data_IF_323793212168
#
_entry.id   IF_323793212168
#
_cell.length_a   1.000
_cell.length_b   1.000
_cell.length_c   1.000
_cell.angle_alpha   90.00
_cell.angle_beta   90.00
_cell.angle_gamma   90.00
#
_symmetry.space_group_name_H-M   'P 1'
#
loop_
_entity.id
_entity.type
_entity.pdbx_description
1 polymer ?
#
# COMPACT_ATOMS: atom_id res chain seq x y z
N UNK A 1 17.68 7.68 -12.59
CA UNK A 1 16.95 6.99 -13.91
C UNK A 1 15.62 5.89 -13.78
N UNK A 2 16.11 4.65 -13.52
CA UNK A 2 15.03 3.47 -13.82
C UNK A 2 13.84 3.84 -12.62
N UNK A 3 15.10 3.82 -11.29
CA UNK A 3 14.36 3.94 -9.97
C UNK A 3 12.98 5.30 -9.75
N UNK A 4 13.23 6.39 -10.53
CA UNK A 4 12.26 7.47 -10.58
C UNK A 4 11.05 6.68 -11.19
N UNK A 5 11.30 6.53 -12.77
CA UNK A 5 10.15 5.62 -12.99
C UNK A 5 9.78 4.68 -12.62
N UNK A 6 10.54 3.76 -11.75
CA UNK A 6 9.07 2.37 -10.85
C UNK A 6 8.63 3.16 -9.58
N UNK A 7 9.13 4.34 -9.13
CA UNK A 7 8.66 5.13 -8.21
C UNK A 7 6.92 5.62 -8.72
N UNK A 8 7.33 6.75 -9.75
CA UNK A 8 6.38 7.03 -10.39
C UNK A 8 4.79 5.94 -10.76
N UNK A 9 5.69 4.86 -11.25
CA UNK A 9 4.48 4.04 -11.69
C UNK A 9 3.69 3.94 -10.05
N UNK A 10 4.41 3.31 -9.01
CA UNK A 10 3.93 2.84 -8.00
C UNK A 10 3.07 4.29 -7.50
N UNK A 11 3.39 5.15 -7.79
CA UNK A 11 2.57 6.48 -7.22
C UNK A 11 1.32 6.82 -8.29
N UNK A 12 1.00 6.45 -9.17
CA UNK A 12 0.12 6.20 -10.19
C UNK A 12 -1.03 5.09 -10.02
N UNK A 13 -0.25 3.94 -9.55
CA UNK A 13 -1.31 2.90 -9.40
C UNK A 13 -1.44 3.08 -7.73
N UNK A 14 -0.96 3.55 -7.09
CA UNK A 14 -1.65 4.29 -5.33
C UNK A 14 -3.28 5.08 -5.35
N UNK A 15 -2.60 5.78 -6.15
CA UNK A 15 -3.72 7.52 -6.57
C UNK A 15 -4.92 6.48 -7.43
N UNK A 16 -4.56 5.77 -8.63
CA UNK A 16 -5.06 5.30 -9.20
C UNK A 16 -6.27 3.93 -8.12
N UNK A 17 -5.56 3.57 -7.43
CA UNK A 17 -6.62 2.64 -6.65
C UNK A 17 -7.46 3.31 -6.06
N UNK A 18 -7.19 4.51 -5.45
CA UNK A 18 -7.86 4.79 -4.36
C UNK A 18 -8.53 5.99 -4.75
N UNK A 19 -8.41 6.79 -5.86
CA UNK A 19 -9.60 7.44 -6.61
C UNK A 19 -10.14 6.69 -7.48
N UNK A 20 -10.19 6.02 -8.25
CA UNK A 20 -10.79 5.66 -9.33
C UNK A 20 -11.62 3.84 -8.60
N UNK A 21 -10.37 2.65 -8.38
CA UNK A 21 -10.84 1.69 -8.30
C UNK A 21 -11.77 1.13 -6.99
N UNK A 22 -11.09 1.49 -5.71
CA UNK A 22 -11.67 1.47 -4.26
C UNK A 22 -13.11 1.87 -4.64
N UNK A 23 -13.29 3.14 -4.82
CA UNK A 23 -14.58 3.65 -4.85
C UNK A 23 -15.85 3.11 -6.02
N UNK A 24 -15.45 2.99 -6.90
CA UNK A 24 -15.85 1.97 -8.14
C UNK A 24 -16.63 0.49 -7.60
N UNK A 25 -15.22 -0.38 -7.08
CA UNK A 25 -15.53 -1.14 -6.57
C UNK A 25 -17.01 -1.56 -5.13
N UNK A 26 -16.56 -0.44 -4.14
CA UNK A 26 -17.99 -0.42 -3.74
C UNK A 26 -19.61 0.34 -3.57
N UNK A 27 -18.82 1.02 -5.01
CA UNK A 27 -20.05 1.58 -5.17
C UNK A 27 -20.99 0.42 -6.39
N UNK A 28 -20.31 -0.35 -7.02
CA UNK A 28 -20.75 -1.12 -8.27
C UNK A 28 -21.36 -2.71 -7.53
N UNK A 29 -20.09 -3.39 -6.63
CA UNK A 29 -20.83 -4.38 -6.15
C UNK A 29 -21.39 -4.30 -4.79
N UNK A 30 -22.17 -5.37 -4.66
CA UNK A 30 -23.13 -5.61 -3.38
C UNK A 30 -22.00 -5.60 -1.90
N UNK A 31 -22.15 -5.30 -0.55
CA UNK A 31 -21.26 -5.05 0.01
C UNK A 31 -20.73 -6.79 0.60
N UNK A 32 -21.37 -7.88 0.32
CA UNK A 32 -20.50 -9.41 0.61
C UNK A 32 -19.59 -9.11 -0.64
N UNK A 33 -19.42 -8.82 -1.97
CA UNK A 33 -18.44 -9.18 -2.96
C UNK A 33 -17.66 -7.89 -2.36
N UNK A 34 -17.48 -7.14 -2.79
CA UNK A 34 -17.08 -5.69 -2.69
C UNK A 34 -15.52 -6.50 -1.38
N UNK A 35 -16.70 -6.64 0.32
CA UNK A 35 -15.45 -7.56 0.77
C UNK A 35 -14.86 -8.23 0.74
N UNK A 36 -15.01 -9.24 -0.59
CA UNK A 36 -14.23 -10.69 -0.86
C UNK A 36 -13.53 -10.16 -1.74
N UNK A 37 -13.83 -9.14 -2.93
CA UNK A 37 -12.77 -8.80 -3.87
C UNK A 37 -11.60 -7.99 -3.55
N UNK A 38 -11.81 -7.30 -2.37
CA UNK A 38 -10.55 -6.32 -1.29
C UNK A 38 -9.77 -6.86 -0.58
N UNK A 39 -10.12 -8.20 -0.25
CA UNK A 39 -9.70 -9.09 0.42
C UNK A 39 -8.57 -10.04 -0.02
N UNK A 40 -9.08 -9.90 -1.36
CA UNK A 40 -7.86 -11.03 -2.00
C UNK A 40 -7.11 -9.96 -2.53
N UNK A 41 -7.33 -8.68 -3.28
CA UNK A 41 -6.71 -8.39 -3.64
C UNK A 41 -5.21 -7.22 -3.31
N UNK A 42 -5.96 -6.71 -1.93
CA UNK A 42 -4.84 -5.95 -0.67
C UNK A 42 -3.53 -6.98 -0.77
N UNK A 43 -3.47 -8.10 -0.31
CA UNK A 43 -2.39 -9.00 -0.55
C UNK A 43 -1.42 -9.45 -1.51
N UNK A 44 -2.00 -9.08 -2.98
CA UNK A 44 -1.42 -9.30 -4.41
C UNK A 44 -0.93 -7.74 -4.34
N UNK A 45 -1.36 -6.58 -3.77
CA UNK A 45 -0.95 -5.23 -3.71
C UNK A 45 -0.24 -5.09 -3.39
N UNK A 46 -0.21 -5.56 -2.11
CA UNK A 46 0.92 -5.15 -1.08
C UNK A 46 2.54 -5.46 -1.66
N UNK A 47 1.89 -6.92 -2.04
CA UNK A 47 3.14 -8.25 -2.34
C UNK A 47 4.27 -7.30 -3.51
N UNK A 48 3.44 -7.06 -4.55
CA UNK A 48 3.70 -6.71 -5.36
C UNK A 48 4.18 -4.80 -5.28
N UNK A 49 3.31 -4.12 -4.69
CA UNK A 49 4.31 -2.62 -4.30
C UNK A 49 5.49 -2.83 -3.15
N UNK A 50 5.96 -4.16 -2.66
CA UNK A 50 6.57 -4.30 -1.85
C UNK A 50 7.90 -4.88 -2.93
N UNK A 51 7.65 -6.13 -3.42
CA UNK A 51 8.61 -5.94 -4.48
C UNK A 51 9.60 -4.94 -5.64
N UNK A 52 8.45 -4.03 -5.87
CA UNK A 52 8.76 -2.73 -6.54
C UNK A 52 10.16 -2.23 -5.65
N UNK A 53 9.54 -1.80 -4.16
CA UNK A 53 10.15 -1.08 -3.78
C UNK A 53 11.31 -1.42 -3.06
N UNK A 54 11.43 -2.95 -2.97
CA UNK A 54 12.88 -3.66 -2.57
C UNK A 54 13.76 -3.88 -3.68
N UNK A 55 13.19 -3.66 -5.39
CA UNK A 55 14.30 -3.61 -6.57
C UNK A 55 14.62 -2.25 -6.44
N UNK A 56 13.98 -1.18 -6.05
CA UNK A 56 14.39 0.37 -6.06
C UNK A 56 15.62 0.14 -4.69
N UNK A 57 15.46 -0.43 -3.69
CA UNK A 57 16.55 -0.29 -2.80
C UNK A 57 18.15 -0.63 -3.85
N UNK A 58 18.06 -1.24 -4.48
CA UNK A 58 19.07 -1.89 -5.24
C UNK A 58 19.80 -0.94 -6.33
N UNK A 59 18.81 -0.16 -7.09
CA UNK A 59 18.71 0.86 -7.90
C UNK A 59 19.45 2.44 -7.95
N UNK A 60 18.64 2.49 -6.01
CA UNK A 60 19.36 3.79 -5.70
C UNK A 60 20.56 3.66 -5.46
N UNK A 61 21.28 5.47 -5.59
CA UNK A 61 22.73 5.47 -5.53
C UNK A 61 22.61 5.88 -4.05
N UNK A 62 21.35 7.10 -3.81
CA UNK A 62 21.86 8.08 -2.65
C UNK A 62 21.24 6.69 -1.10
N UNK A 63 21.98 7.52 -0.12
CA UNK A 63 21.98 6.74 1.24
C UNK A 63 20.68 7.17 2.27
N UNK A 64 20.45 7.77 1.92
CA UNK A 64 18.93 8.58 2.21
C UNK A 64 18.15 7.83 2.21
N UNK A 65 17.87 7.69 0.17
CA UNK A 65 16.65 7.40 -0.42
C UNK A 65 16.43 5.78 -0.29
N UNK A 66 17.64 5.08 0.23
CA UNK A 66 17.17 3.74 0.52
C UNK A 66 17.11 3.59 1.55
N UNK A 67 17.46 4.12 2.87
CA UNK A 67 16.98 3.89 4.00
C UNK A 67 15.07 4.27 4.14
N UNK A 68 14.84 5.48 3.43
CA UNK A 68 13.33 5.51 3.02
C UNK A 68 12.41 4.60 2.31
N UNK A 69 13.45 4.16 1.71
CA UNK A 69 12.59 2.83 0.87
C UNK A 69 12.89 1.85 1.29
N UNK A 70 13.68 1.25 2.33
CA UNK A 70 13.52 0.28 2.94
C UNK A 70 12.55 0.45 4.59
N UNK A 71 12.57 1.44 4.61
CA UNK A 71 11.47 1.68 5.51
C UNK A 71 10.03 1.27 5.11
N UNK A 72 9.66 1.82 3.82
CA UNK A 72 8.58 1.52 3.16
C UNK A 72 8.26 -0.06 2.98
N UNK A 73 9.25 -0.58 2.18
CA UNK A 73 9.62 -1.90 2.40
C UNK A 73 9.24 -2.96 3.27
N UNK A 74 9.21 -2.72 4.40
CA UNK A 74 9.52 -3.05 5.72
C UNK A 74 7.57 -2.80 6.35
N UNK A 75 7.32 -1.43 5.89
CA UNK A 75 5.51 -1.41 6.14
C UNK A 75 4.81 -1.83 5.45
N UNK A 76 5.37 -2.38 3.95
CA UNK A 76 4.62 -3.17 2.93
C UNK A 76 4.65 -4.40 3.37
N UNK A 77 5.86 -4.74 4.29
CA UNK A 77 5.81 -6.46 4.84
C UNK A 77 4.76 -6.22 5.77
N UNK A 78 4.81 -5.65 6.07
CA UNK A 78 4.15 -5.62 7.84
C UNK A 78 2.54 -5.49 7.34
N UNK A 79 2.24 -4.84 6.69
CA UNK A 79 0.44 -4.40 5.81
C UNK A 79 0.22 -5.89 5.56
N UNK A 80 1.43 -6.38 4.61
CA UNK A 80 1.00 -7.69 4.23
C UNK A 80 0.57 -8.66 5.31
N UNK A 81 2.05 -8.93 5.49
CA UNK A 81 1.71 -9.95 6.86
C UNK A 81 0.98 -10.33 8.33
N UNK A 82 0.79 -9.01 8.37
CA UNK A 82 0.14 -8.65 10.30
C UNK A 82 -0.79 -8.12 9.62
N UNK A 83 -1.12 -6.47 9.37
CA UNK A 83 -2.09 -6.10 9.19
C UNK A 83 -3.16 -6.56 8.79
N UNK A 84 -2.95 -7.09 7.71
CA UNK A 84 -4.26 -7.92 6.68
C UNK A 84 -4.43 -8.62 7.61
N UNK A 85 -4.21 -9.48 7.70
CA UNK A 85 -4.07 -10.63 8.78
C UNK A 85 -5.79 -10.33 10.16
N UNK A 86 -4.96 -9.43 10.53
CA UNK A 86 -5.56 -8.80 12.16
C UNK A 86 -6.86 -8.38 11.53
N UNK A 87 -7.06 -7.46 10.18
CA UNK A 87 -8.07 -6.44 9.72
C UNK A 87 -9.40 -7.46 9.16
N UNK A 88 -8.89 -8.69 8.77
CA UNK A 88 -10.02 -9.95 8.48
C UNK A 88 -10.58 -10.70 9.22
N UNK A 89 -9.66 -11.07 10.03
CA UNK A 89 -9.84 -11.49 11.82
C UNK A 89 -11.02 -10.80 12.52
N UNK A 90 -10.35 -9.24 12.44
CA UNK A 90 -11.64 -8.00 13.36
C UNK A 90 -12.68 -8.20 12.72
N UNK A 91 -12.84 -8.24 11.09
CA UNK A 91 -14.17 -7.99 10.44
C UNK A 91 -14.74 -9.36 10.71
N UNK A 92 -14.69 -10.57 10.46
CA UNK A 92 -14.78 -11.67 10.89
C UNK A 92 -15.37 -12.39 12.18
N UNK A 93 -14.64 -11.54 13.22
CA UNK A 93 -15.29 -11.55 14.29
C UNK A 93 -16.65 -10.31 15.22
N UNK A 94 -17.28 -9.71 13.99
CA UNK A 94 -18.07 -8.65 14.12
C UNK A 94 -17.32 -7.43 15.20
N UNK A 95 -15.74 -7.15 14.84
CA UNK A 95 -15.02 -6.63 16.32
C UNK A 95 -15.37 -4.84 15.73
N UNK A 96 -16.56 -4.30 15.62
CA UNK A 96 -16.00 -3.03 14.44
C UNK A 96 -15.49 -1.84 14.89
N UNK A 97 -15.04 -1.89 15.90
CA UNK A 97 -14.45 -1.23 17.02
C UNK A 97 -12.95 -1.38 16.64
N UNK A 98 -12.45 -2.02 16.43
CA UNK A 98 -11.11 -3.01 16.44
C UNK A 98 -10.70 -2.82 14.37
N UNK A 99 -11.46 -3.55 13.58
CA UNK A 99 -11.80 -3.39 12.27
C UNK A 99 -11.26 -2.04 12.29
N UNK A 100 -12.15 -0.81 12.61
CA UNK A 100 -11.53 0.54 12.03
C UNK A 100 -10.48 1.15 12.13
N UNK A 101 -10.01 0.38 13.63
CA UNK A 101 -8.50 0.76 14.29
C UNK A 101 -7.64 0.78 13.17
N UNK A 102 -7.50 -0.88 13.17
CA UNK A 102 -6.72 -1.54 12.52
C UNK A 102 -6.66 -1.03 10.48
N UNK A 103 -8.26 -0.79 10.08
CA UNK A 103 -8.08 -0.35 9.00
C UNK A 103 -7.44 0.44 8.47
N UNK A 104 -7.72 1.56 9.47
CA UNK A 104 -7.33 3.25 9.50
C UNK A 104 -5.80 3.13 9.96
N UNK A 105 -5.14 2.29 10.94
CA UNK A 105 -3.74 2.66 10.67
C UNK A 105 -3.09 1.63 8.78
N UNK A 106 -3.94 0.61 8.68
CA UNK A 106 -3.23 -0.12 7.05
C UNK A 106 -3.28 1.49 6.27
N UNK A 107 -4.44 2.43 6.27
CA UNK A 107 -4.22 3.49 5.51
C UNK A 107 -3.76 4.40 5.97
N UNK A 108 -3.63 5.01 7.09
CA UNK A 108 -2.38 5.71 7.26
C UNK A 108 -0.85 5.13 7.21
N UNK A 109 -0.79 4.17 7.04
CA UNK A 109 0.61 3.57 6.48
C UNK A 109 0.53 3.67 4.54
N UNK A 110 -0.05 3.58 4.41
CA UNK A 110 -0.01 4.16 2.61
C UNK A 110 -0.61 4.88 2.33
N UNK A 111 -0.81 5.64 2.79
CA UNK A 111 -0.79 7.25 2.94
C UNK A 111 1.04 7.61 3.02
N UNK A 112 1.37 7.63 4.01
CA UNK A 112 2.84 7.74 4.43
C UNK A 112 3.89 7.48 2.93
N UNK A 113 3.54 6.26 3.03
CA UNK A 113 4.24 5.15 1.79
C UNK A 113 3.98 6.13 0.18
N UNK A 114 2.79 6.86 0.14
CA UNK A 114 2.74 7.75 -1.10
C UNK A 114 2.80 9.18 -0.84
N UNK A 115 3.22 9.92 0.23
CA UNK A 115 4.02 10.89 0.95
C UNK A 115 5.16 10.64 0.23
N UNK A 116 5.98 9.19 0.66
CA UNK A 116 7.21 9.47 1.01
C UNK A 116 8.13 8.88 -0.51
N UNK A 117 7.46 8.64 -1.51
CA UNK A 117 7.60 8.35 -2.89
C UNK A 117 7.57 9.39 -3.67
N UNK A 118 6.33 10.43 -3.66
CA UNK A 118 6.37 11.56 -3.87
C UNK A 118 7.42 12.58 -3.33
N UNK A 119 7.88 12.65 -2.10
CA UNK A 119 9.23 13.48 -1.74
C UNK A 119 10.25 12.93 -2.58
N UNK A 120 10.34 11.17 -2.60
CA UNK A 120 12.14 10.99 -3.59
C UNK A 120 11.85 11.26 -4.62
N UNK A 121 10.64 11.20 -5.61
CA UNK A 121 10.30 11.76 -6.91
C UNK A 121 10.28 13.42 -7.11
N UNK A 122 10.56 14.41 -6.04
CA UNK A 122 10.66 15.42 -6.09
C UNK A 122 12.51 15.93 -5.28
N UNK A 123 12.89 14.88 -4.68
CA UNK A 123 14.25 15.18 -4.40
C UNK A 123 15.33 14.73 -5.52
N UNK A 124 14.88 13.97 -6.27
CA UNK A 124 15.77 13.20 -7.62
C UNK A 124 15.57 13.73 -9.05
N UNK A 125 14.42 14.87 -8.73
CA UNK A 125 14.05 15.62 -10.14
C UNK A 125 15.04 16.76 -10.29
#
# INVERSE_FOLDING_TARGET
MITNYLISAMVGIMLFFTIVVAPTVFKVLPTEWSGKYVRNFFPKYYACLGLITTACIFTVADGDSKILLAICALLFAFTLFYLTGKINEAKDQGKSRHFHLLHGASVAINLFQLIAFIYLLVKTS
#
